data_IF_547964137597
#
_entry.id   IF_547964137597
#
_cell.length_a   1.000
_cell.length_b   1.000
_cell.length_c   1.000
_cell.angle_alpha   90.00
_cell.angle_beta   90.00
_cell.angle_gamma   90.00
#
_symmetry.space_group_name_H-M   'P 1'
#
loop_
_entity.id
_entity.type
_entity.pdbx_description
1 polymer ?
#
# COMPACT_ATOMS: atom_id res chain seq x y z
N UNK A 1 -29.06 0.52 -0.53
CA UNK A 1 -29.26 1.92 -1.53
C UNK A 1 -29.41 2.78 -0.65
N UNK A 2 -28.62 3.90 -0.82
CA UNK A 2 -28.41 5.33 -0.56
C UNK A 2 -27.02 5.99 -1.11
N UNK A 3 -27.15 6.22 -1.96
CA UNK A 3 -27.30 7.85 -2.86
C UNK A 3 -25.74 8.20 -2.75
N UNK A 4 -25.41 8.52 -4.00
CA UNK A 4 -24.61 9.65 -4.50
C UNK A 4 -24.89 10.50 -3.95
N UNK A 5 -24.56 12.03 -4.01
CA UNK A 5 -24.42 13.13 -4.18
C UNK A 5 -23.46 13.71 -4.29
N UNK A 6 -23.27 14.09 -5.82
CA UNK A 6 -22.18 15.26 -6.28
C UNK A 6 -22.69 16.55 -5.77
N UNK A 7 -21.88 17.71 -5.28
CA UNK A 7 -22.13 18.98 -5.02
C UNK A 7 -21.21 19.61 -6.32
N UNK A 8 -21.56 20.36 -7.09
CA UNK A 8 -21.13 21.41 -8.15
C UNK A 8 -20.87 22.91 -7.00
N UNK A 9 -19.95 23.57 -7.23
CA UNK A 9 -19.33 24.32 -7.02
C UNK A 9 -18.02 25.16 -7.29
N UNK A 10 -17.70 26.05 -8.18
CA UNK A 10 -18.65 27.13 -9.17
C UNK A 10 -17.32 27.85 -9.96
N UNK A 11 -18.00 28.14 -10.83
CA UNK A 11 -17.02 28.83 -12.34
C UNK A 11 -17.18 30.35 -12.20
N UNK A 12 -15.39 31.11 -11.86
CA UNK A 12 -15.42 32.41 -12.49
C UNK A 12 -14.51 32.24 -13.22
N UNK A 13 -14.07 32.19 -14.32
CA UNK A 13 -13.54 33.17 -15.31
C UNK A 13 -12.54 34.56 -14.80
N UNK A 14 -11.68 34.41 -15.32
CA UNK A 14 -11.02 34.61 -17.20
C UNK A 14 -10.01 34.98 -17.50
N UNK A 15 -9.60 34.88 -18.79
CA UNK A 15 -8.56 35.35 -19.30
C UNK A 15 -6.96 35.13 -18.98
N UNK A 16 -6.07 34.30 -19.85
CA UNK A 16 -5.77 35.00 -21.06
C UNK A 16 -4.16 35.70 -21.39
N UNK A 17 -3.03 35.39 -21.35
CA UNK A 17 -1.66 35.69 -22.01
C UNK A 17 -1.18 34.19 -22.81
N UNK A 18 -1.18 33.96 -24.21
CA UNK A 18 0.02 33.17 -25.06
C UNK A 18 1.23 34.70 -25.04
N UNK A 19 2.67 34.17 -24.76
CA UNK A 19 2.99 34.43 -25.62
C UNK A 19 4.23 33.90 -26.01
N UNK A 20 4.48 33.37 -27.49
CA UNK A 20 5.85 32.07 -27.79
C UNK A 20 6.55 33.48 -28.56
N UNK A 21 7.64 33.47 -28.69
CA UNK A 21 9.04 33.32 -29.16
C UNK A 21 9.85 34.21 -29.07
N UNK A 22 11.11 34.20 -28.27
CA UNK A 22 12.57 34.70 -29.37
C UNK A 22 13.79 34.03 -28.75
N UNK A 23 14.86 33.23 -29.84
CA UNK A 23 16.24 32.66 -30.00
C UNK A 23 16.44 34.56 -29.82
N UNK A 24 18.28 34.48 -29.31
CA UNK A 24 18.73 35.30 -29.44
C UNK A 24 19.91 35.58 -28.79
N UNK A 25 21.21 35.23 -28.71
CA UNK A 25 22.20 35.35 -28.49
C UNK A 25 22.94 36.45 -27.76
N UNK A 26 23.41 36.56 -26.86
CA UNK A 26 24.38 37.59 -26.34
C UNK A 26 24.95 38.96 -25.70
N UNK A 27 25.90 38.50 -24.58
CA UNK A 27 26.59 39.09 -24.23
C UNK A 27 26.37 40.27 -23.00
N UNK A 28 26.68 40.37 -22.18
CA UNK A 28 27.06 41.74 -21.29
C UNK A 28 26.62 41.96 -19.39
N UNK A 29 27.46 41.90 -18.71
CA UNK A 29 27.51 41.88 -17.60
C UNK A 29 28.33 43.63 -16.87
N UNK A 30 27.44 44.04 -16.19
CA UNK A 30 27.92 45.33 -15.12
C UNK A 30 26.91 46.11 -14.86
N UNK A 31 26.71 45.71 -13.54
CA UNK A 31 27.18 46.75 -12.22
C UNK A 31 26.42 48.24 -11.96
N UNK A 32 25.00 48.78 -11.08
CA UNK A 32 25.52 49.25 -10.13
C UNK A 32 24.09 50.64 -10.08
N UNK A 33 23.86 50.68 -8.79
CA UNK A 33 23.53 51.93 -8.15
C UNK A 33 22.09 52.36 -8.45
N UNK A 34 21.61 52.98 -7.34
CA UNK A 34 21.22 53.55 -6.72
C UNK A 34 19.35 53.50 -5.77
N UNK A 35 19.71 53.64 -4.50
CA UNK A 35 18.39 53.81 -3.67
C UNK A 35 16.73 53.78 -3.66
N UNK A 36 16.04 53.61 -2.31
CA UNK A 36 14.61 53.80 -2.28
C UNK A 36 14.16 53.27 -1.20
N UNK A 37 14.19 53.61 0.38
CA UNK A 37 13.23 53.74 0.87
C UNK A 37 12.49 52.19 1.76
N UNK A 38 12.62 52.38 2.76
CA UNK A 38 11.67 51.91 3.96
C UNK A 38 10.53 51.16 3.78
N UNK A 39 10.01 50.08 4.54
CA UNK A 39 8.93 49.69 4.93
C UNK A 39 8.94 48.52 5.77
N UNK A 40 9.05 48.70 7.16
CA UNK A 40 8.68 47.45 7.65
C UNK A 40 7.35 46.58 7.57
N UNK A 41 8.25 45.12 7.88
CA UNK A 41 6.86 44.33 7.35
C UNK A 41 7.20 42.56 7.85
N UNK A 42 6.70 42.18 9.31
CA UNK A 42 7.15 41.59 10.31
C UNK A 42 7.41 40.09 9.59
N UNK A 43 8.31 39.73 10.01
CA UNK A 43 8.77 37.93 10.29
C UNK A 43 7.19 36.99 10.52
N UNK A 44 7.08 36.74 9.53
CA UNK A 44 6.00 35.43 9.31
C UNK A 44 6.57 34.30 9.27
N UNK A 45 6.94 33.69 10.29
CA UNK A 45 7.31 32.38 10.68
C UNK A 45 6.28 31.75 10.09
N UNK A 46 5.58 30.97 9.29
CA UNK A 46 4.53 29.73 8.88
C UNK A 46 5.32 29.03 9.66
N UNK A 47 5.39 28.84 10.79
CA UNK A 47 5.19 27.68 12.24
C UNK A 47 4.17 26.51 10.88
N UNK A 48 4.77 25.94 9.33
CA UNK A 48 3.91 24.41 9.54
C UNK A 48 3.57 23.50 10.54
N UNK A 49 2.71 24.42 10.95
CA UNK A 49 1.80 22.63 12.20
C UNK A 49 1.79 21.98 11.48
N UNK A 50 2.67 21.54 11.14
CA UNK A 50 2.75 19.73 10.38
C UNK A 50 1.78 18.96 11.21
N UNK A 51 0.12 18.64 11.17
CA UNK A 51 -0.28 17.71 11.84
C UNK A 51 -0.15 16.61 11.62
N UNK A 52 1.17 16.13 12.74
CA UNK A 52 1.71 14.27 12.48
C UNK A 52 0.46 14.15 12.76
N UNK A 53 -0.22 13.44 11.34
CA UNK A 53 -0.90 11.99 11.04
C UNK A 53 -0.03 10.39 11.98
N UNK A 54 -0.60 10.40 13.10
CA UNK A 54 0.25 9.34 13.63
C UNK A 54 0.61 8.39 12.63
N UNK A 55 1.60 7.58 12.05
CA UNK A 55 1.83 6.59 10.98
C UNK A 55 1.59 5.37 11.99
N UNK A 56 0.61 4.97 10.99
CA UNK A 56 -0.03 3.19 11.34
C UNK A 56 1.52 2.73 11.91
N UNK A 57 1.48 2.03 12.81
CA UNK A 57 2.78 0.53 13.09
C UNK A 57 2.44 -0.58 12.92
N UNK A 58 3.24 -0.81 11.89
CA UNK A 58 2.73 -2.46 11.31
C UNK A 58 2.68 -3.70 11.70
N UNK A 59 4.08 -3.20 12.96
CA UNK A 59 3.65 -4.52 13.82
C UNK A 59 2.35 -4.64 15.02
N UNK A 60 1.96 -3.57 14.94
CA UNK A 60 0.28 -3.71 15.70
C UNK A 60 -0.90 -4.06 14.86
N UNK A 61 -0.60 -3.35 13.72
CA UNK A 61 -1.54 -4.15 12.42
C UNK A 61 -1.55 -5.77 12.43
N UNK A 62 -0.26 -6.43 12.63
CA UNK A 62 0.02 -7.78 12.32
C UNK A 62 -0.56 -8.68 14.07
N UNK A 63 0.29 -8.23 14.99
CA UNK A 63 -0.93 -8.64 15.86
C UNK A 63 -2.81 -8.44 16.18
N UNK A 64 -2.77 -7.33 15.44
CA UNK A 64 -4.67 -7.11 15.40
C UNK A 64 -4.72 -8.22 14.50
N UNK A 65 -4.27 -7.96 13.61
CA UNK A 65 -4.20 -9.58 12.39
C UNK A 65 -4.76 -11.00 13.51
N UNK A 66 -3.33 -11.23 13.92
CA UNK A 66 -3.42 -12.74 14.87
C UNK A 66 -4.41 -12.84 15.62
N UNK A 67 -4.77 -11.26 16.74
CA UNK A 67 -5.67 -11.74 17.29
C UNK A 67 -6.73 -11.97 16.68
N UNK A 68 -7.47 -11.09 15.68
CA UNK A 68 -8.56 -11.62 15.16
C UNK A 68 -9.07 -13.19 14.45
N UNK A 69 -7.47 -13.66 13.92
CA UNK A 69 -7.47 -15.22 13.85
C UNK A 69 -7.55 -16.04 14.68
N UNK A 70 -6.53 -15.71 16.13
CA UNK A 70 -6.78 -16.34 17.12
C UNK A 70 -6.06 -18.08 16.50
N UNK A 71 -6.39 -19.02 17.19
CA UNK A 71 -5.78 -20.38 16.68
C UNK A 71 -5.81 -20.50 14.98
N UNK A 72 -6.70 -19.79 14.48
CA UNK A 72 -6.88 -19.93 13.07
C UNK A 72 -5.89 -19.26 11.89
N UNK A 73 -4.90 -18.40 13.01
CA UNK A 73 -3.72 -17.65 12.33
C UNK A 73 -2.47 -18.70 12.12
N UNK A 74 -2.22 -19.42 11.17
CA UNK A 74 -1.42 -20.02 10.68
C UNK A 74 0.49 -20.06 10.79
N UNK A 75 0.69 -18.42 10.10
CA UNK A 75 2.02 -18.37 9.51
C UNK A 75 2.56 -18.39 11.00
N UNK A 76 3.78 -18.90 11.29
CA UNK A 76 4.12 -18.94 12.08
C UNK A 76 5.94 -18.55 12.18
N UNK A 77 6.63 -18.19 10.97
CA UNK A 77 7.65 -17.72 10.69
C UNK A 77 7.43 -16.58 9.93
N UNK A 78 8.92 -15.35 10.32
CA UNK A 78 9.17 -14.16 10.19
C UNK A 78 9.22 -13.99 9.11
N UNK A 79 8.90 -13.17 7.83
CA UNK A 79 9.87 -12.65 6.57
C UNK A 79 10.95 -11.86 6.72
N UNK A 80 12.29 -12.38 6.19
CA UNK A 80 13.47 -11.53 6.31
C UNK A 80 13.07 -11.14 5.00
N UNK A 81 14.63 -10.01 5.40
CA UNK A 81 14.37 -9.30 3.82
C UNK A 81 15.31 -10.08 2.50
N UNK A 82 15.96 -10.98 2.87
CA UNK A 82 16.01 -11.90 1.85
C UNK A 82 14.94 -12.62 1.13
N UNK A 83 14.07 -13.15 2.13
CA UNK A 83 12.93 -13.80 1.60
C UNK A 83 11.89 -12.66 0.95
N UNK A 84 11.77 -11.70 1.54
CA UNK A 84 11.27 -9.94 0.62
C UNK A 84 12.22 -9.76 -0.63
N UNK A 85 13.01 -10.25 -0.71
CA UNK A 85 13.74 -9.70 -2.08
C UNK A 85 13.14 -10.54 -3.15
N UNK A 86 13.90 -11.99 -2.25
CA UNK A 86 13.99 -12.97 -3.61
C UNK A 86 12.30 -13.66 -3.77
N UNK A 87 11.48 -13.50 -2.84
CA UNK A 87 10.07 -14.78 -3.26
C UNK A 87 9.15 -13.28 -3.88
N UNK A 88 9.37 -12.26 -3.30
CA UNK A 88 7.98 -11.21 -3.23
C UNK A 88 8.84 -9.62 -4.36
N UNK A 89 10.04 -10.18 -4.64
CA UNK A 89 10.82 -8.88 -5.89
C UNK A 89 10.75 -7.76 -5.18
N UNK A 90 10.64 -7.33 -3.58
CA UNK A 90 10.89 -6.28 -3.15
C UNK A 90 11.99 -6.00 -2.59
N UNK A 91 12.95 -5.31 -3.57
CA UNK A 91 13.98 -4.81 -2.73
C UNK A 91 14.44 -4.00 -2.20
N UNK A 92 15.49 -3.86 -0.95
CA UNK A 92 15.55 -2.61 0.00
C UNK A 92 15.15 -1.36 0.12
N UNK A 93 15.74 -0.85 -1.97
CA UNK A 93 15.20 0.61 -2.12
C UNK A 93 13.38 0.95 -2.16
N UNK A 94 12.62 -0.36 -2.27
CA UNK A 94 11.51 -0.20 -2.36
C UNK A 94 10.41 -0.25 -0.65
N UNK A 95 11.00 0.04 0.09
CA UNK A 95 10.38 0.03 1.77
C UNK A 95 11.34 0.87 2.18
N UNK A 96 10.27 1.06 3.13
CA UNK A 96 11.09 2.14 4.59
C UNK A 96 11.16 1.05 5.93
N UNK A 97 9.81 -0.20 5.76
CA UNK A 97 9.93 -0.86 7.06
C UNK A 97 8.66 -2.21 6.32
N UNK A 98 9.14 -3.30 6.69
CA UNK A 98 8.24 -4.46 6.30
C UNK A 98 8.05 -5.10 8.07
N UNK A 99 6.45 -6.10 8.15
CA UNK A 99 6.27 -7.11 8.80
C UNK A 99 5.77 -7.88 7.76
N UNK A 100 5.89 -9.53 8.53
CA UNK A 100 4.85 -10.20 7.34
C UNK A 100 5.62 -11.85 8.20
N UNK A 101 4.53 -13.01 8.25
CA UNK A 101 4.67 -14.03 8.58
C UNK A 101 4.44 -15.36 7.18
N UNK A 102 5.36 -16.22 6.83
CA UNK A 102 4.76 -17.61 6.39
C UNK A 102 4.85 -18.79 7.06
N UNK A 103 4.00 -19.71 6.79
CA UNK A 103 4.19 -21.08 7.53
C UNK A 103 5.23 -21.82 7.46
N UNK A 104 5.68 -22.12 7.90
CA UNK A 104 7.01 -23.14 8.12
C UNK A 104 7.15 -24.80 7.70
N UNK A 105 5.39 -25.07 7.51
CA UNK A 105 5.23 -25.95 6.44
C UNK A 105 4.89 -25.54 5.21
N UNK A 106 5.82 -26.57 4.20
CA UNK A 106 5.67 -25.76 2.85
C UNK A 106 4.41 -26.36 2.01
N UNK A 107 3.59 -27.01 2.61
CA UNK A 107 2.60 -27.26 2.02
C UNK A 107 1.25 -26.38 1.74
N UNK A 108 1.55 -25.75 3.30
CA UNK A 108 0.29 -24.29 3.73
C UNK A 108 0.56 -23.24 2.52
N UNK A 109 0.52 -22.17 2.65
CA UNK A 109 0.84 -21.15 1.44
C UNK A 109 -0.05 -20.16 2.24
N UNK A 110 -0.65 -19.84 3.90
CA UNK A 110 -0.88 -19.02 4.51
C UNK A 110 0.25 -17.85 4.70
N UNK A 111 -0.14 -16.83 3.89
CA UNK A 111 0.79 -15.34 4.07
C UNK A 111 0.13 -13.90 4.41
N UNK A 112 0.90 -13.58 5.38
CA UNK A 112 0.40 -12.27 5.91
C UNK A 112 2.01 -11.23 5.66
N UNK A 113 1.41 -10.09 4.87
CA UNK A 113 2.75 -9.39 4.70
C UNK A 113 2.31 -7.66 4.61
N UNK A 114 2.73 -6.68 5.50
CA UNK A 114 2.68 -5.40 5.41
C UNK A 114 3.67 -5.08 4.97
N UNK A 115 4.05 -4.31 3.82
CA UNK A 115 5.09 -3.32 3.73
C UNK A 115 4.45 -1.82 3.52
N UNK A 116 5.18 -1.00 4.17
CA UNK A 116 5.25 0.33 4.28
C UNK A 116 6.30 1.02 3.01
N UNK A 117 6.02 1.00 1.87
CA UNK A 117 6.33 1.45 0.75
C UNK A 117 7.55 2.58 0.92
N UNK A 118 8.49 2.84 0.07
CA UNK A 118 9.82 3.99 0.39
C UNK A 118 8.91 4.92 -0.02
N UNK A 119 8.63 6.49 0.27
CA UNK A 119 7.78 7.54 -0.73
C UNK A 119 7.51 7.63 -2.12
N UNK A 120 6.10 7.43 -2.25
CA UNK A 120 5.31 7.32 -3.88
C UNK A 120 5.78 5.40 -4.30
N UNK A 121 6.20 4.77 -3.80
CA UNK A 121 6.60 3.70 -4.27
C UNK A 121 5.14 2.42 -3.90
N UNK A 122 4.16 2.85 -3.32
CA UNK A 122 3.06 1.76 -2.66
C UNK A 122 2.60 1.41 -4.46
N UNK A 123 2.17 2.12 -5.21
CA UNK A 123 1.59 1.22 -6.61
C UNK A 123 2.94 0.38 -6.89
N UNK A 124 3.95 0.40 -6.90
CA UNK A 124 5.32 -0.70 -7.36
C UNK A 124 4.92 -1.77 -6.46
N UNK A 125 5.31 -1.29 -5.22
CA UNK A 125 4.83 -2.77 -4.17
C UNK A 125 3.86 -3.63 -4.37
N UNK A 126 2.39 -2.82 -4.93
CA UNK A 126 1.34 -3.45 -5.02
C UNK A 126 1.20 -3.88 -6.39
N UNK A 127 2.02 -3.63 -7.30
CA UNK A 127 2.19 -4.69 -8.69
C UNK A 127 3.28 -6.08 -8.60
N UNK A 128 4.06 -5.51 -6.95
CA UNK A 128 4.64 -6.61 -7.07
C UNK A 128 4.15 -8.04 -6.29
N UNK A 129 3.56 -7.09 -5.45
CA UNK A 129 2.83 -8.18 -4.57
C UNK A 129 1.65 -8.87 -5.31
N UNK A 130 0.65 -8.39 -6.27
CA UNK A 130 0.05 -8.85 -6.82
C UNK A 130 0.24 -9.93 -8.06
N UNK A 131 1.57 -9.39 -8.85
CA UNK A 131 2.58 -10.71 -9.37
C UNK A 131 2.71 -11.68 -8.89
N UNK A 132 3.24 -11.82 -7.17
CA UNK A 132 3.74 -12.84 -6.66
C UNK A 132 2.11 -13.40 -6.81
N UNK A 133 1.33 -13.05 -6.13
CA UNK A 133 0.17 -13.80 -6.55
C UNK A 133 -0.31 -14.53 -7.54
N UNK A 134 -0.43 -13.77 -8.90
CA UNK A 134 -0.69 -14.27 -9.84
C UNK A 134 0.36 -15.55 -10.29
N UNK A 135 1.59 -15.47 -9.85
CA UNK A 135 2.40 -16.63 -10.20
C UNK A 135 2.35 -17.81 -9.32
N UNK A 136 1.81 -17.64 -8.13
CA UNK A 136 1.58 -18.42 -7.24
C UNK A 136 0.12 -19.47 -8.32
N UNK A 137 -0.51 -18.91 -8.22
CA UNK A 137 -2.44 -19.33 -8.77
C UNK A 137 -2.06 -20.22 -10.19
N UNK A 138 -0.96 -19.51 -11.19
CA UNK A 138 -0.32 -19.96 -12.55
C UNK A 138 0.04 -21.90 -11.52
N UNK A 139 0.93 -21.63 -10.81
CA UNK A 139 1.72 -22.46 -10.30
C UNK A 139 0.99 -23.32 -9.43
N UNK A 140 -0.02 -22.97 -8.84
CA UNK A 140 -0.86 -23.82 -8.30
C UNK A 140 -1.37 -25.55 -9.08
N UNK A 141 -1.45 -25.48 -10.10
CA UNK A 141 -1.41 -26.68 -11.07
C UNK A 141 -0.86 -28.00 -9.97
N UNK A 142 0.37 -27.86 -9.48
CA UNK A 142 1.31 -28.85 -8.27
C UNK A 142 0.85 -29.34 -7.45
N UNK A 143 0.03 -28.44 -6.62
CA UNK A 143 -0.75 -28.56 -5.52
C UNK A 143 -2.54 -27.43 -5.37
N UNK A 144 -3.64 -28.07 -6.30
CA UNK A 144 -4.30 -28.15 -6.65
C UNK A 144 -5.12 -27.55 -5.42
N UNK A 145 -4.97 -28.28 -4.59
CA UNK A 145 -5.56 -28.20 -2.66
C UNK A 145 -5.48 -26.67 -2.35
N UNK A 146 -4.68 -25.74 -2.88
CA UNK A 146 -3.96 -24.66 -2.12
C UNK A 146 -5.40 -23.49 -2.98
N UNK A 147 -5.52 -23.73 -4.55
CA UNK A 147 -5.86 -22.93 -5.23
C UNK A 147 -7.36 -22.15 -4.69
N UNK A 148 -8.09 -22.73 -3.95
CA UNK A 148 -9.01 -21.69 -3.67
C UNK A 148 -8.74 -20.64 -2.46
N UNK A 149 -7.68 -21.36 -1.96
CA UNK A 149 -7.06 -19.95 -1.27
C UNK A 149 -6.26 -19.28 -1.60
N UNK A 150 -5.93 -19.34 -2.92
CA UNK A 150 -4.67 -18.71 -3.74
C UNK A 150 -5.75 -17.73 -4.33
N UNK A 151 -6.98 -18.41 -4.93
CA UNK A 151 -8.11 -17.44 -5.46
C UNK A 151 -8.51 -16.13 -4.47
N UNK A 152 -8.51 -16.58 -3.49
CA UNK A 152 -9.10 -15.74 -2.61
C UNK A 152 -8.32 -14.86 -1.80
N UNK A 153 -7.18 -15.39 -1.89
CA UNK A 153 -6.05 -13.99 -1.49
C UNK A 153 -6.51 -12.73 -1.84
N UNK A 154 -5.69 -11.67 -1.49
CA UNK A 154 -6.14 -9.84 -1.72
C UNK A 154 -4.50 -9.31 -1.28
N UNK A 155 -4.12 -8.41 -2.24
CA UNK A 155 -3.60 -7.38 -2.09
C UNK A 155 -4.87 -6.14 -2.19
N UNK A 156 -4.51 -5.60 -1.12
CA UNK A 156 -4.98 -3.88 -0.36
C UNK A 156 -3.95 -2.90 -0.43
N UNK A 157 -3.91 -1.65 -0.47
CA UNK A 157 -3.23 -0.68 -0.29
C UNK A 157 -4.12 0.66 0.09
N UNK A 158 -3.28 1.17 1.08
CA UNK A 158 -3.25 2.54 1.84
C UNK A 158 -2.79 3.44 1.71
N UNK A 159 -2.38 4.52 0.85
CA UNK A 159 -1.11 5.26 0.50
C UNK A 159 0.04 4.54 -0.37
N UNK A 160 0.89 4.17 0.67
CA UNK A 160 2.72 3.56 0.41
C UNK A 160 2.24 2.55 1.42
N UNK A 161 1.02 2.15 2.28
CA UNK A 161 1.15 0.86 3.44
C UNK A 161 0.19 0.01 2.45
N UNK A 162 1.02 -1.22 2.12
CA UNK A 162 0.82 -1.75 1.25
C UNK A 162 0.35 -3.72 1.63
N UNK A 163 -0.67 -4.35 1.98
CA UNK A 163 -0.76 -5.56 2.49
C UNK A 163 -1.41 -6.71 0.92
N UNK A 164 -0.62 -7.77 1.58
CA UNK A 164 -1.06 -9.15 1.27
C UNK A 164 -1.56 -10.22 2.44
N UNK A 165 -2.70 -10.47 1.74
CA UNK A 165 -3.39 -11.73 2.77
C UNK A 165 -4.40 -12.64 2.17
N UNK A 166 -3.31 -13.85 2.51
CA UNK A 166 -3.92 -14.72 2.35
C UNK A 166 -4.15 -15.61 3.75
N UNK A 167 -5.20 -16.04 4.18
CA UNK A 167 -4.84 -16.46 6.22
C UNK A 167 -6.80 -17.15 6.50
N UNK A 168 -6.22 -17.50 7.59
CA UNK A 168 -7.32 -18.57 7.84
C UNK A 168 -7.16 -19.81 7.93
N UNK A 169 -7.85 -20.78 8.99
CA UNK A 169 -7.76 -22.23 9.14
C UNK A 169 -7.71 -23.01 7.71
N UNK A 170 -7.67 -24.17 7.37
CA UNK A 170 -7.90 -25.16 6.28
C UNK A 170 -9.34 -25.83 6.39
N UNK A 171 -9.73 -25.55 5.30
CA UNK A 171 -11.83 -26.03 5.22
C UNK A 171 -11.88 -27.32 4.57
N UNK A 172 -12.18 -28.05 4.97
CA UNK A 172 -12.40 -30.10 4.41
C UNK A 172 -14.13 -30.42 4.70
N UNK A 173 -14.84 -29.45 5.12
CA UNK A 173 -16.35 -29.08 4.76
C UNK A 173 -16.92 -29.89 3.46
N UNK A 174 -16.11 -29.54 2.60
CA UNK A 174 -16.57 -29.66 1.29
C UNK A 174 -15.10 -29.86 -0.18
N UNK A 175 -15.43 -30.62 -0.86
CA UNK A 175 -14.53 -30.53 -1.76
C UNK A 175 -14.77 -30.02 -3.26
N UNK A 176 -16.23 -29.41 -3.29
CA UNK A 176 -16.03 -28.35 -4.54
C UNK A 176 -15.51 -26.87 -3.74
N UNK A 177 -14.52 -26.37 -5.26
CA UNK A 177 -13.60 -25.50 -5.37
C UNK A 177 -14.28 -24.62 -5.29
N UNK A 178 -15.21 -23.49 -5.54
CA UNK A 178 -15.90 -22.67 -5.70
C UNK A 178 -16.41 -22.48 -4.42
N UNK A 179 -17.17 -23.28 -3.46
CA UNK A 179 -17.58 -23.31 -2.25
C UNK A 179 -16.43 -23.21 -1.32
N UNK A 180 -15.39 -23.26 -1.53
CA UNK A 180 -13.97 -23.70 -0.94
C UNK A 180 -13.64 -21.95 -0.95
N UNK A 181 -13.25 -21.59 -2.02
CA UNK A 181 -13.33 -20.00 -2.35
C UNK A 181 -13.99 -18.94 -1.41
N UNK A 182 -15.15 -19.29 -1.34
CA UNK A 182 -16.41 -18.62 -1.32
C UNK A 182 -15.57 -18.33 0.35
N UNK A 183 -15.90 -19.55 1.30
CA UNK A 183 -15.59 -19.79 2.62
C UNK A 183 -13.75 -18.75 2.64
N UNK A 184 -12.90 -19.33 1.78
CA UNK A 184 -11.45 -18.53 1.84
C UNK A 184 -11.45 -17.15 1.55
N UNK A 185 -12.13 -17.01 0.95
CA UNK A 185 -12.81 -15.34 0.96
C UNK A 185 -12.90 -14.13 2.12
N UNK A 186 -14.34 -15.10 2.84
CA UNK A 186 -15.01 -15.00 4.21
C UNK A 186 -13.46 -14.51 5.44
N UNK A 187 -12.79 -15.97 4.85
CA UNK A 187 -11.57 -15.99 6.17
C UNK A 187 -10.80 -14.63 5.78
N UNK A 188 -10.28 -14.46 4.71
CA UNK A 188 -9.37 -13.30 3.86
C UNK A 188 -9.81 -12.17 4.80
N UNK A 189 -11.24 -11.91 4.46
CA UNK A 189 -12.21 -10.68 4.67
C UNK A 189 -11.83 -10.34 6.36
N UNK A 190 -11.57 -11.15 7.18
CA UNK A 190 -11.64 -10.77 8.40
C UNK A 190 -10.44 -9.81 8.79
N UNK A 191 -9.17 -10.81 7.85
CA UNK A 191 -7.82 -9.64 7.97
C UNK A 191 -7.97 -8.22 7.70
N UNK A 192 -8.79 -8.14 6.23
CA UNK A 192 -8.79 -6.90 5.69
C UNK A 192 -9.41 -6.19 6.24
N UNK A 193 -10.54 -6.50 7.18
CA UNK A 193 -11.60 -5.52 7.67
C UNK A 193 -10.72 -5.32 9.29
N UNK A 194 -9.76 -6.16 9.46
CA UNK A 194 -9.06 -5.31 10.82
C UNK A 194 -8.12 -4.64 10.24
N UNK A 195 -7.06 -4.69 9.20
CA UNK A 195 -6.50 -3.81 8.15
C UNK A 195 -7.44 -2.83 8.13
N UNK A 196 -8.22 -2.35 7.65
CA UNK A 196 -9.21 -0.93 7.29
C UNK A 196 -8.96 -0.34 8.32
N UNK A 197 -9.57 -0.89 9.75
CA UNK A 197 -9.94 -0.47 10.89
C UNK A 197 -8.52 0.68 11.24
N UNK A 198 -7.40 0.10 11.25
CA UNK A 198 -6.05 1.37 11.24
C UNK A 198 -6.51 2.36 10.66
N UNK A 199 -7.31 3.02 9.31
CA UNK A 199 -7.26 3.57 8.12
C UNK A 199 -8.28 4.34 8.44
N UNK A 200 -9.54 4.29 9.18
CA UNK A 200 -10.90 4.97 9.27
C UNK A 200 -10.77 6.55 10.23
#
# INVERSE_FOLDING_TARGET
MRRSVYTICAAVGAALVMNMTACGSGAGNTSTEQTGETAVGAETTEAETAAETEQVDLNEVLEAVKDAYGSDYLPDTAIDETTLAQTFGIDSGLYEEFVGEMPAISTHVDTFLAVRAADGQGETVEELLNAYRNSQIESAVQYPMNMPKLKASKVVRYGDDVYFVMLGAYDDSTEDEDQLVAVYESRTQIGLDMIDSFYE
#
